data_IF_044852973752
#
_entry.id   IF_044852973752
#
_cell.length_a   1.000
_cell.length_b   1.000
_cell.length_c   1.000
_cell.angle_alpha   90.00
_cell.angle_beta   90.00
_cell.angle_gamma   90.00
#
_symmetry.space_group_name_H-M   'P 1'
#
loop_
_entity.id
_entity.type
_entity.pdbx_description
1 polymer ?
#
# COMPACT_ATOMS: atom_id res chain seq x y z
N UNK A 1 10.48 7.16 4.80
CA UNK A 1 9.39 6.75 5.63
C UNK A 1 10.30 5.78 6.85
N UNK A 2 10.35 6.25 7.63
CA UNK A 2 10.49 5.84 8.96
C UNK A 2 9.87 4.69 9.33
N UNK A 3 9.44 3.49 9.22
CA UNK A 3 8.53 2.90 9.10
C UNK A 3 8.27 2.11 10.53
N UNK A 4 8.91 1.86 11.71
CA UNK A 4 9.92 1.60 12.80
C UNK A 4 9.03 2.04 13.80
N UNK A 5 7.99 3.24 13.80
CA UNK A 5 7.18 3.17 14.63
C UNK A 5 5.17 3.04 14.37
N UNK A 6 4.94 2.66 12.70
CA UNK A 6 4.05 2.03 12.27
C UNK A 6 3.21 3.66 12.87
N UNK A 7 2.70 4.48 11.65
CA UNK A 7 1.63 5.51 11.46
C UNK A 7 0.54 5.14 12.88
N UNK A 8 0.19 6.49 13.48
CA UNK A 8 -0.99 6.57 14.21
C UNK A 8 -2.16 6.98 13.51
N UNK A 9 -2.04 7.54 12.32
CA UNK A 9 -2.80 7.71 11.41
C UNK A 9 -3.03 6.90 10.33
N UNK A 10 -4.08 7.43 9.01
CA UNK A 10 -4.24 6.77 7.76
C UNK A 10 -2.71 7.42 7.09
N UNK A 11 -2.24 6.55 6.82
CA UNK A 11 -0.82 7.66 6.21
C UNK A 11 -0.97 6.96 4.66
N UNK A 12 -1.23 8.17 3.68
CA UNK A 12 -1.69 8.24 2.35
C UNK A 12 -0.50 8.67 1.71
N UNK A 13 0.46 7.71 1.05
CA UNK A 13 1.29 7.50 -0.11
C UNK A 13 0.76 7.62 -1.19
N UNK A 14 0.99 8.86 -1.96
CA UNK A 14 1.34 8.95 -3.72
C UNK A 14 2.52 8.46 -4.57
N UNK A 15 3.04 7.64 -5.08
CA UNK A 15 3.80 7.73 -5.80
C UNK A 15 3.84 7.88 -7.75
N UNK A 16 4.54 8.71 -8.17
CA UNK A 16 4.43 8.83 -9.75
C UNK A 16 5.46 7.13 -10.18
N UNK A 17 4.84 6.81 -10.74
CA UNK A 17 5.37 5.25 -11.29
C UNK A 17 5.63 5.11 -12.34
N UNK A 18 6.90 5.65 -13.15
CA UNK A 18 7.32 5.68 -14.71
C UNK A 18 6.98 4.39 -15.63
N UNK A 19 7.41 3.03 -14.83
CA UNK A 19 7.41 1.94 -15.20
C UNK A 19 6.06 1.57 -15.91
N UNK A 20 6.14 0.95 -16.88
CA UNK A 20 4.71 0.20 -17.51
C UNK A 20 4.97 -1.05 -18.08
N UNK A 21 4.94 -2.36 -17.35
CA UNK A 21 4.18 -2.59 -16.75
C UNK A 21 4.92 -2.19 -15.51
N UNK A 22 4.07 -2.27 -14.03
CA UNK A 22 4.85 -1.82 -12.72
C UNK A 22 4.33 -3.23 -11.96
N UNK A 23 4.81 -3.53 -10.60
CA UNK A 23 4.51 -4.54 -9.45
C UNK A 23 4.57 -3.52 -8.06
N UNK A 24 4.14 -4.02 -7.45
CA UNK A 24 3.68 -3.76 -6.29
C UNK A 24 4.43 -5.07 -4.96
N UNK A 25 5.58 -4.62 -4.24
CA UNK A 25 6.60 -5.32 -3.72
C UNK A 25 5.56 -4.78 -1.60
N UNK A 26 5.06 -5.48 -1.38
CA UNK A 26 4.58 -5.16 -0.04
C UNK A 26 5.24 -5.68 1.70
N UNK A 27 5.83 -5.78 2.44
CA UNK A 27 6.13 -6.32 3.56
C UNK A 27 6.07 -5.70 4.17
N UNK A 28 5.48 -5.93 5.69
CA UNK A 28 5.64 -5.32 7.23
C UNK A 28 6.58 -6.40 7.75
N UNK A 29 7.59 -5.56 8.29
CA UNK A 29 8.77 -5.67 8.99
C UNK A 29 8.45 -6.71 10.39
N UNK A 30 9.19 -7.68 10.97
CA UNK A 30 8.89 -8.59 12.12
C UNK A 30 7.54 -9.19 11.96
N UNK A 31 6.93 -9.40 10.58
CA UNK A 31 5.67 -9.81 10.34
C UNK A 31 5.77 -11.50 9.98
N UNK A 32 4.90 -12.05 10.56
CA UNK A 32 4.86 -13.92 10.08
C UNK A 32 4.25 -13.84 8.80
N UNK A 33 3.93 -12.63 8.40
CA UNK A 33 2.93 -13.24 7.01
C UNK A 33 3.98 -13.26 6.41
N UNK A 34 3.78 -13.72 5.14
CA UNK A 34 4.08 -14.02 3.56
C UNK A 34 3.85 -11.94 3.11
N UNK A 35 5.31 -11.84 2.49
CA UNK A 35 5.24 -10.43 1.45
C UNK A 35 3.93 -10.64 0.73
N UNK A 36 3.21 -9.45 0.00
CA UNK A 36 2.85 -9.41 -0.63
C UNK A 36 3.00 -8.95 -2.36
N UNK A 37 3.08 -9.46 -3.48
CA UNK A 37 3.03 -9.07 -4.84
C UNK A 37 1.64 -8.62 -5.35
N UNK A 38 1.91 -7.83 -6.14
CA UNK A 38 0.66 -7.48 -6.76
C UNK A 38 0.95 -7.11 -8.12
N UNK A 39 -0.15 -7.45 -9.70
CA UNK A 39 0.62 -6.78 -10.72
C UNK A 39 0.64 -7.66 -11.54
N UNK A 40 0.61 -7.56 -13.24
CA UNK A 40 1.59 -6.37 -13.17
C UNK A 40 -0.13 -5.11 -13.16
N UNK A 41 0.78 -4.18 -13.26
CA UNK A 41 -0.09 -2.80 -13.55
C UNK A 41 0.36 -1.90 -14.61
N UNK A 42 -0.63 -1.16 -15.44
CA UNK A 42 -0.42 -0.37 -16.53
C UNK A 42 -1.11 0.66 -16.59
N UNK A 43 -1.50 1.53 -15.25
CA UNK A 43 -2.25 2.45 -14.93
C UNK A 43 -2.50 2.82 -13.21
N UNK A 44 -3.37 4.24 -12.83
CA UNK A 44 -3.36 4.11 -11.16
C UNK A 44 -4.15 3.09 -10.14
N UNK A 45 -3.37 2.58 -9.81
CA UNK A 45 -4.10 1.58 -8.41
C UNK A 45 -3.96 2.58 -7.00
N UNK A 46 -5.15 2.05 -6.49
CA UNK A 46 -5.44 2.23 -5.29
C UNK A 46 -5.16 1.20 -4.49
N UNK A 47 -4.66 1.22 -3.34
CA UNK A 47 -4.13 -0.30 -2.13
C UNK A 47 -4.45 0.56 -0.56
N UNK A 48 -5.00 -0.34 -0.04
CA UNK A 48 -5.50 -0.18 1.40
C UNK A 48 -4.20 -1.36 2.36
N UNK A 49 -3.74 -0.76 2.97
CA UNK A 49 -2.57 -1.19 3.75
C UNK A 49 -3.50 -1.40 5.18
N UNK A 50 -3.70 -2.14 6.02
CA UNK A 50 -4.03 -2.68 7.02
C UNK A 50 -3.76 -3.48 7.96
N UNK A 51 -4.00 -3.21 9.62
CA UNK A 51 -3.50 -4.48 10.49
C UNK A 51 -2.72 -4.48 10.87
N UNK A 52 -2.39 -5.28 11.65
CA UNK A 52 -1.33 -5.30 12.43
C UNK A 52 0.28 -6.63 11.69
N UNK A 53 1.41 -6.69 13.02
CA UNK A 53 2.13 -7.55 12.33
C UNK A 53 2.17 -9.23 11.83
N UNK A 54 0.58 -9.51 12.72
CA UNK A 54 0.12 -10.87 12.97
C UNK A 54 -0.58 -10.94 11.99
N UNK A 55 -1.72 -9.88 10.77
CA UNK A 55 -2.97 -10.04 10.14
C UNK A 55 -2.83 -9.03 9.45
N UNK A 56 -1.52 -8.65 9.08
CA UNK A 56 -1.79 -7.84 7.98
C UNK A 56 -2.57 -7.78 6.48
N UNK A 57 -2.62 -6.97 5.70
CA UNK A 57 -3.58 -7.19 4.70
C UNK A 57 -3.16 -5.91 3.44
N UNK A 58 -3.09 -6.21 2.21
CA UNK A 58 -2.85 -5.34 1.13
C UNK A 58 -3.43 -5.60 -0.04
N UNK A 59 -4.60 -4.58 0.34
CA UNK A 59 -5.94 -5.11 -0.71
C UNK A 59 -6.25 -4.14 -1.66
N UNK A 60 -6.14 -4.24 -3.31
CA UNK A 60 -6.80 -3.16 -4.32
C UNK A 60 -7.96 -2.56 -3.13
N UNK A 61 -8.10 -1.14 -3.59
CA UNK A 61 -9.41 -0.60 -3.44
C UNK A 61 -10.36 -0.42 -4.67
N UNK A 62 -11.27 0.61 -5.34
CA UNK A 62 -11.48 1.17 -5.99
C UNK A 62 -10.86 2.52 -6.25
N UNK A 63 -10.63 3.27 -7.19
CA UNK A 63 -9.80 4.26 -6.73
C UNK A 63 -10.78 5.90 -6.19
N UNK A 64 -12.16 5.79 -6.33
CA UNK A 64 -12.63 6.86 -4.62
C UNK A 64 -12.05 6.70 -3.68
N UNK A 65 -11.15 5.66 -3.18
CA UNK A 65 -11.03 5.51 -2.08
C UNK A 65 -9.89 6.26 -1.66
N UNK A 66 -8.86 6.07 -2.60
CA UNK A 66 -7.57 7.00 -2.26
C UNK A 66 -8.24 8.30 -2.57
N UNK A 67 -9.06 8.89 -3.74
CA UNK A 67 -9.23 10.46 -4.29
C UNK A 67 -9.67 11.11 -2.84
N UNK A 68 -10.88 10.31 -1.57
CA UNK A 68 -11.69 10.92 -0.87
C UNK A 68 -10.27 10.88 0.41
N UNK A 69 -9.45 10.64 0.66
CA UNK A 69 -8.09 10.92 1.37
C UNK A 69 -6.89 10.94 1.18
N UNK A 70 -6.97 11.49 0.04
CA UNK A 70 -5.77 12.56 -0.34
C UNK A 70 -5.99 13.58 -0.02
N UNK A 71 -4.90 13.70 1.33
CA UNK A 71 -4.29 15.32 1.94
C UNK A 71 -4.34 16.41 0.40
N UNK A 72 -5.07 17.48 0.24
CA UNK A 72 -5.03 18.52 -0.78
C UNK A 72 -3.37 19.19 -0.88
#
# INVERSE_FOLDING_TARGET
MDCETGDPHLAYHIRDVQANPFWLHAKVMGSMRKVKHRGPFSGDTCFKFKGDVGKWRFDQQDWSFCENNSPD
#
